data_IF_061348161554
#
_entry.id   IF_061348161554
#
_cell.length_a   1.000
_cell.length_b   1.000
_cell.length_c   1.000
_cell.angle_alpha   90.00
_cell.angle_beta   90.00
_cell.angle_gamma   90.00
#
_symmetry.space_group_name_H-M   'P 1'
#
loop_
_entity.id
_entity.type
_entity.pdbx_description
1 polymer ?
#
# COMPACT_ATOMS: atom_id res chain seq x y z
N UNK A 1 20.59 -7.31 -47.34
CA UNK A 1 22.38 -7.02 -47.78
C UNK A 1 23.28 -8.16 -47.42
N UNK A 2 24.28 -8.16 -48.20
CA UNK A 2 25.12 -9.28 -47.60
C UNK A 2 25.42 -9.35 -46.42
N UNK A 3 25.31 -8.69 -45.30
CA UNK A 3 25.87 -7.88 -44.15
C UNK A 3 25.06 -8.35 -42.90
N UNK A 4 23.94 -8.49 -43.34
CA UNK A 4 22.74 -8.49 -42.34
C UNK A 4 22.70 -10.26 -42.14
N UNK A 5 23.15 -10.44 -40.33
CA UNK A 5 22.45 -11.61 -39.78
C UNK A 5 21.55 -12.64 -40.15
N UNK A 6 20.49 -11.93 -40.49
CA UNK A 6 19.11 -12.59 -40.81
C UNK A 6 19.32 -13.30 -42.33
N UNK A 7 20.19 -12.75 -43.46
CA UNK A 7 20.44 -13.24 -44.12
C UNK A 7 21.66 -14.29 -44.77
N UNK A 8 22.74 -14.40 -43.22
CA UNK A 8 23.28 -15.74 -43.26
C UNK A 8 23.06 -16.77 -42.68
N UNK A 9 21.70 -16.35 -41.29
CA UNK A 9 20.80 -17.12 -41.07
C UNK A 9 19.65 -17.64 -42.60
N UNK A 10 19.44 -17.23 -43.15
CA UNK A 10 18.51 -17.81 -43.78
C UNK A 10 19.18 -18.64 -45.00
N UNK A 11 20.31 -18.55 -45.39
CA UNK A 11 21.65 -19.27 -46.26
C UNK A 11 22.04 -19.77 -45.67
N UNK A 12 22.57 -20.33 -44.51
CA UNK A 12 22.87 -21.25 -43.40
C UNK A 12 21.42 -22.39 -43.35
N UNK A 13 20.28 -22.02 -43.36
CA UNK A 13 19.56 -23.18 -43.96
C UNK A 13 18.90 -23.77 -44.77
N UNK A 14 19.13 -22.61 -46.12
CA UNK A 14 18.10 -23.03 -47.33
C UNK A 14 19.69 -23.91 -48.44
N UNK A 15 20.85 -23.35 -48.06
CA UNK A 15 22.12 -24.05 -48.67
C UNK A 15 22.35 -25.89 -48.38
N UNK A 16 21.70 -26.43 -47.61
CA UNK A 16 21.64 -28.33 -47.72
C UNK A 16 20.76 -28.37 -48.36
N UNK A 17 19.42 -27.18 -48.37
CA UNK A 17 18.42 -27.76 -49.04
C UNK A 17 18.31 -27.81 -50.65
N UNK A 18 18.80 -26.45 -51.42
CA UNK A 18 19.00 -26.32 -52.83
C UNK A 18 20.12 -27.26 -52.76
N UNK A 19 21.31 -27.32 -52.70
CA UNK A 19 22.27 -27.38 -53.21
C UNK A 19 23.30 -28.99 -52.81
N UNK A 20 22.74 -29.51 -51.64
CA UNK A 20 23.48 -31.18 -51.09
C UNK A 20 24.75 -30.48 -50.93
N UNK A 21 25.01 -29.40 -50.99
CA UNK A 21 26.78 -29.14 -50.81
C UNK A 21 26.25 -28.11 -49.44
N UNK A 22 27.07 -28.57 -48.50
CA UNK A 22 26.89 -28.26 -47.03
C UNK A 22 28.01 -26.78 -47.22
N UNK A 23 27.76 -25.67 -47.49
CA UNK A 23 28.21 -24.26 -47.20
C UNK A 23 28.60 -23.72 -45.97
N UNK A 24 29.48 -24.05 -44.98
CA UNK A 24 29.70 -23.80 -43.12
C UNK A 24 30.05 -22.68 -43.32
N UNK A 25 29.90 -21.88 -43.99
CA UNK A 25 30.46 -20.67 -44.29
C UNK A 25 29.91 -19.32 -43.67
N UNK A 26 28.47 -19.47 -43.86
CA UNK A 26 27.40 -18.58 -43.24
C UNK A 26 27.26 -18.86 -41.47
N UNK A 27 27.26 -20.48 -41.34
CA UNK A 27 27.17 -20.66 -40.15
C UNK A 27 28.11 -20.09 -38.98
N UNK A 28 29.66 -20.47 -39.53
CA UNK A 28 30.53 -19.61 -38.57
C UNK A 28 30.31 -18.14 -38.41
N UNK A 29 29.97 -17.48 -39.79
CA UNK A 29 29.53 -16.25 -39.18
C UNK A 29 28.18 -15.72 -37.91
N UNK A 30 27.92 -16.35 -38.15
CA UNK A 30 26.18 -16.77 -37.01
C UNK A 30 27.47 -16.32 -35.76
N UNK A 31 27.40 -17.53 -35.56
CA UNK A 31 28.49 -18.49 -34.54
C UNK A 31 29.43 -17.01 -33.86
N UNK A 32 30.02 -17.05 -34.89
CA UNK A 32 31.13 -16.02 -34.46
C UNK A 32 30.50 -14.27 -34.15
N UNK A 33 29.66 -14.11 -34.75
CA UNK A 33 28.83 -12.90 -34.39
C UNK A 33 28.05 -12.93 -33.22
N UNK A 34 27.40 -14.56 -32.61
CA UNK A 34 26.99 -14.61 -31.36
C UNK A 34 27.73 -14.47 -30.11
N UNK A 35 28.54 -15.28 -30.62
CA UNK A 35 30.03 -15.83 -29.87
C UNK A 35 30.43 -13.62 -28.78
N UNK A 36 30.95 -12.76 -30.40
CA UNK A 36 31.21 -11.45 -29.95
C UNK A 36 30.42 -10.99 -28.98
N UNK A 37 28.34 -11.17 -29.53
CA UNK A 37 27.39 -10.33 -29.07
C UNK A 37 27.73 -10.86 -27.44
N UNK A 38 28.00 -12.21 -27.25
CA UNK A 38 28.23 -12.87 -25.79
C UNK A 38 29.69 -12.04 -24.36
N UNK A 39 30.47 -12.03 -25.28
CA UNK A 39 31.99 -11.57 -25.18
C UNK A 39 31.69 -9.84 -24.91
N UNK A 40 31.22 -9.45 -25.90
CA UNK A 40 30.93 -7.64 -25.47
C UNK A 40 29.78 -7.59 -23.71
N UNK A 41 28.79 -8.79 -24.13
CA UNK A 41 27.56 -7.89 -23.33
C UNK A 41 28.24 -8.26 -22.30
N UNK A 42 29.04 -9.74 -21.62
CA UNK A 42 29.69 -10.00 -20.17
C UNK A 42 30.87 -8.75 -20.12
N UNK A 43 31.56 -8.11 -20.85
CA UNK A 43 31.98 -7.08 -20.71
C UNK A 43 31.79 -5.57 -20.33
N UNK A 44 30.63 -5.55 -20.98
CA UNK A 44 29.49 -4.68 -20.33
C UNK A 44 28.88 -4.92 -19.13
N UNK A 45 28.89 -6.10 -18.84
CA UNK A 45 28.16 -6.36 -16.97
C UNK A 45 28.90 -6.00 -16.41
N UNK A 46 30.68 -6.57 -16.27
CA UNK A 46 31.42 -6.68 -15.31
C UNK A 46 31.81 -5.06 -15.29
N UNK A 47 32.05 -3.97 -16.81
CA UNK A 47 31.88 -3.09 -16.12
C UNK A 47 30.72 -1.75 -15.65
N UNK A 48 29.49 -1.99 -15.90
CA UNK A 48 28.81 -0.64 -16.38
C UNK A 48 27.52 -1.75 -14.28
N UNK A 49 27.67 -2.79 -14.24
CA UNK A 49 26.81 -3.65 -12.94
C UNK A 49 27.13 -3.09 -12.06
N UNK A 50 28.57 -3.22 -11.55
CA UNK A 50 28.67 -2.89 -10.13
C UNK A 50 28.19 -1.13 -10.50
N UNK A 51 28.59 -0.35 -10.75
CA UNK A 51 28.52 1.22 -10.53
C UNK A 51 27.08 1.21 -10.92
N UNK A 52 25.94 0.61 -11.69
CA UNK A 52 24.33 1.01 -11.80
C UNK A 52 24.15 0.56 -10.53
N UNK A 53 24.54 -0.99 -9.79
CA UNK A 53 23.72 -1.28 -8.86
C UNK A 53 23.82 -0.73 -7.21
N UNK A 54 25.53 -0.02 -7.29
CA UNK A 54 25.71 0.72 -6.39
C UNK A 54 24.31 2.25 -6.56
N UNK A 55 24.80 2.50 -7.89
CA UNK A 55 23.75 4.28 -7.84
C UNK A 55 22.18 3.74 -7.59
N UNK A 56 21.89 2.73 -7.94
CA UNK A 56 20.74 2.41 -7.49
C UNK A 56 19.67 2.08 -5.94
N UNK A 57 20.85 1.78 -5.35
CA UNK A 57 20.90 1.43 -4.00
C UNK A 57 21.47 2.88 -3.34
N UNK A 58 22.21 3.89 -4.13
CA UNK A 58 22.48 4.88 -3.22
C UNK A 58 21.64 5.68 -3.41
N UNK A 59 20.71 5.96 -4.74
CA UNK A 59 19.34 6.60 -4.79
C UNK A 59 18.37 6.31 -3.91
N UNK A 60 18.24 5.43 -3.35
CA UNK A 60 17.15 4.67 -2.31
C UNK A 60 18.04 5.55 -1.06
N UNK A 61 18.75 5.91 -0.50
CA UNK A 61 19.20 6.24 1.14
C UNK A 61 18.80 7.55 0.96
N UNK A 62 19.16 8.51 -0.50
CA UNK A 62 18.99 9.70 -0.61
C UNK A 62 17.95 10.28 -0.68
N UNK A 63 16.48 8.99 -0.87
CA UNK A 63 15.39 9.72 -0.61
C UNK A 63 14.98 9.45 0.79
N UNK A 64 15.32 8.23 1.37
CA UNK A 64 15.69 8.07 2.58
C UNK A 64 16.09 9.29 3.41
N UNK A 65 16.80 9.62 3.39
CA UNK A 65 17.34 11.26 3.72
C UNK A 65 16.12 12.70 3.11
N UNK A 66 15.82 12.65 2.45
CA UNK A 66 14.82 13.54 1.75
C UNK A 66 13.46 13.86 2.66
N UNK A 67 13.02 12.06 2.54
CA UNK A 67 12.05 11.95 3.65
C UNK A 67 12.20 12.35 5.01
N UNK A 68 13.39 12.40 5.55
CA UNK A 68 13.62 12.67 7.00
C UNK A 68 13.43 14.41 7.05
N UNK A 69 13.52 14.88 5.74
CA UNK A 69 13.07 16.44 6.21
C UNK A 69 11.38 16.37 6.53
N UNK A 70 11.75 16.80 7.41
CA UNK A 70 10.53 17.03 8.69
C UNK A 70 9.19 17.68 7.85
N UNK A 71 8.62 15.78 7.71
CA UNK A 71 6.84 15.60 7.76
C UNK A 71 6.45 16.25 8.98
N UNK A 72 5.39 17.02 8.82
CA UNK A 72 4.48 17.70 9.65
C UNK A 72 3.97 16.76 10.51
N UNK A 73 3.99 15.78 10.40
CA UNK A 73 3.58 14.26 11.39
C UNK A 73 4.69 14.12 12.72
N UNK A 74 6.03 14.67 12.14
CA UNK A 74 7.04 14.45 12.69
C UNK A 74 7.15 15.55 13.93
N UNK A 75 6.59 16.65 13.61
CA UNK A 75 6.40 17.89 14.73
C UNK A 75 4.89 17.43 15.64
N UNK A 76 3.78 16.56 15.22
CA UNK A 76 3.26 16.21 16.34
C UNK A 76 3.27 14.96 16.93
N UNK A 77 4.01 14.29 16.38
CA UNK A 77 4.48 13.14 17.29
C UNK A 77 5.98 12.97 17.97
N UNK A 78 6.29 14.52 18.07
CA UNK A 78 7.36 14.58 19.16
C UNK A 78 7.03 13.57 20.38
N UNK A 79 6.14 14.12 20.93
CA UNK A 79 5.97 13.36 22.47
C UNK A 79 6.34 11.89 22.49
N UNK A 80 6.04 10.91 21.38
CA UNK A 80 6.28 9.58 21.25
C UNK A 80 8.03 9.10 21.04
N UNK A 81 8.19 8.35 21.57
CA UNK A 81 9.52 7.50 21.22
C UNK A 81 10.40 6.87 20.13
N UNK A 82 11.35 7.69 19.93
CA UNK A 82 11.64 7.56 18.37
C UNK A 82 10.88 6.25 17.48
N UNK A 83 11.53 5.13 18.03
CA UNK A 83 10.98 3.80 17.62
C UNK A 83 9.63 3.76 17.06
N UNK A 84 8.60 4.08 18.42
CA UNK A 84 7.38 4.56 18.13
C UNK A 84 6.84 5.33 16.82
N UNK A 85 7.21 6.41 16.60
CA UNK A 85 7.12 7.57 15.85
C UNK A 85 7.39 7.07 14.51
N UNK A 86 8.56 5.94 14.64
CA UNK A 86 8.71 5.64 13.31
C UNK A 86 7.62 4.73 12.62
N UNK A 87 7.47 3.56 13.67
CA UNK A 87 6.65 2.97 13.55
C UNK A 87 4.60 3.69 13.00
N UNK A 88 4.63 4.51 13.48
CA UNK A 88 3.35 5.30 12.83
C UNK A 88 3.54 6.18 12.09
N UNK A 89 4.59 6.48 11.67
CA UNK A 89 4.78 7.46 10.76
C UNK A 89 4.95 6.44 9.44
N UNK A 90 5.25 5.03 9.50
CA UNK A 90 5.48 4.15 8.14
C UNK A 90 3.63 3.80 8.05
N UNK A 91 2.85 3.96 8.96
CA UNK A 91 1.81 2.83 9.46
C UNK A 91 0.78 3.94 8.41
N UNK A 92 1.02 5.06 8.73
CA UNK A 92 -0.22 6.07 8.01
C UNK A 92 0.55 6.36 6.96
N UNK A 93 1.89 6.47 6.21
CA UNK A 93 2.08 6.22 4.80
C UNK A 93 1.81 5.23 4.09
N UNK A 94 1.46 3.89 4.79
CA UNK A 94 1.23 3.21 3.89
C UNK A 94 -0.47 2.93 3.97
N UNK A 95 -1.29 3.27 5.11
CA UNK A 95 -2.94 3.53 4.90
C UNK A 95 -3.19 4.55 3.63
N UNK A 96 -2.31 5.60 3.76
CA UNK A 96 -2.04 6.61 2.24
C UNK A 96 -1.95 6.49 1.00
N UNK A 97 -0.96 5.13 0.84
CA UNK A 97 -0.65 4.26 -0.35
C UNK A 97 -1.53 3.30 -0.50
N UNK A 98 -2.61 2.89 0.35
CA UNK A 98 -3.47 1.69 -0.28
C UNK A 98 -4.75 2.17 -0.50
N UNK A 99 -4.79 2.26 -2.13
CA UNK A 99 -6.39 2.89 -2.60
C UNK A 99 -7.48 1.87 -2.45
N UNK A 100 -7.25 0.74 -1.61
CA UNK A 100 -8.27 -0.28 -1.75
C UNK A 100 -9.07 0.10 -0.69
N UNK A 101 -8.06 0.77 0.62
CA UNK A 101 -8.49 1.59 2.26
C UNK A 101 -8.99 2.41 1.65
N UNK A 102 -8.40 3.79 1.22
CA UNK A 102 -9.04 4.73 0.38
C UNK A 102 -10.67 4.80 0.10
N UNK A 103 -11.32 4.04 -0.96
CA UNK A 103 -12.75 3.84 -1.66
C UNK A 103 -13.79 3.19 -0.12
N UNK A 104 -12.83 2.12 0.48
CA UNK A 104 -13.84 1.83 1.61
C UNK A 104 -14.04 2.93 2.56
N UNK A 105 -13.12 3.99 3.20
CA UNK A 105 -13.46 4.87 4.37
C UNK A 105 -14.44 5.87 3.26
N UNK A 106 -14.30 5.99 2.09
CA UNK A 106 -15.39 7.16 1.50
C UNK A 106 -16.54 6.67 1.32
N UNK A 107 -16.59 5.52 1.13
CA UNK A 107 -17.70 4.58 0.82
C UNK A 107 -18.70 4.83 2.92
N UNK A 108 -18.19 4.27 3.26
CA UNK A 108 -18.29 4.34 4.65
C UNK A 108 -18.62 5.48 5.13
N UNK A 109 -18.24 6.75 5.00
CA UNK A 109 -17.96 8.06 5.63
C UNK A 109 -19.23 8.48 4.72
N UNK A 110 -20.18 8.53 3.39
CA UNK A 110 -20.97 8.57 3.03
C UNK A 110 -22.33 8.20 3.54
N UNK A 111 -21.90 6.53 3.78
CA UNK A 111 -23.19 5.99 4.12
C UNK A 111 -23.40 6.78 6.00
N UNK A 112 -22.36 6.78 6.89
CA UNK A 112 -22.70 7.60 8.21
C UNK A 112 -23.23 9.38 7.56
N UNK A 113 -23.26 9.84 7.21
CA UNK A 113 -23.42 10.64 6.27
C UNK A 113 -25.07 11.06 5.93
N UNK A 114 -25.14 9.97 5.26
CA UNK A 114 -26.76 9.95 4.72
C UNK A 114 -27.44 9.50 6.25
N UNK A 115 -26.79 8.48 7.24
CA UNK A 115 -27.20 8.14 8.16
C UNK A 115 -27.43 9.20 9.16
N UNK A 116 -26.87 10.19 9.59
CA UNK A 116 -27.19 11.33 10.80
C UNK A 116 -28.02 12.67 9.55
N UNK A 117 -27.88 12.34 8.38
CA UNK A 117 -28.99 12.70 7.82
C UNK A 117 -30.17 12.62 7.97
N UNK A 118 -30.49 11.13 7.83
CA UNK A 118 -31.56 10.31 8.11
C UNK A 118 -32.39 10.93 9.57
N UNK A 119 -31.49 10.62 10.55
CA UNK A 119 -32.51 11.33 11.85
C UNK A 119 -32.27 12.50 11.60
N UNK A 120 -32.07 13.63 11.49
CA UNK A 120 -32.27 15.16 11.32
C UNK A 120 -33.74 15.34 10.81
N UNK A 121 -33.76 14.61 9.41
CA UNK A 121 -35.27 15.06 8.87
C UNK A 121 -36.41 14.23 9.62
N UNK A 122 -36.29 13.25 10.41
CA UNK A 122 -37.46 12.62 11.40
C UNK A 122 -37.96 13.94 11.90
N UNK A 123 -38.84 13.88 12.17
CA UNK A 123 -39.89 14.95 12.60
C UNK A 123 -40.71 14.27 13.91
N UNK A 124 -39.41 14.19 14.90
CA UNK A 124 -40.05 13.44 16.42
C UNK A 124 -40.35 14.34 17.25
N UNK A 125 -40.07 16.43 17.32
CA UNK A 125 -40.02 17.50 17.50
C UNK A 125 -41.17 18.30 16.85
N UNK A 126 -41.43 18.14 15.88
CA UNK A 126 -42.42 19.17 15.36
C UNK A 126 -43.81 19.07 15.72
N UNK A 127 -44.51 18.76 16.83
CA UNK A 127 -45.53 18.41 17.14
C UNK A 127 -46.87 18.40 16.77
N UNK A 128 -46.44 16.68 16.20
CA UNK A 128 -47.37 16.16 15.95
C UNK A 128 -47.34 15.08 17.60
N UNK A 129 -48.91 14.64 17.34
CA UNK A 129 -48.89 13.84 19.36
C UNK A 129 -48.33 12.60 18.99
N UNK A 130 -47.27 12.29 18.52
CA UNK A 130 -46.02 11.08 18.68
C UNK A 130 -46.15 10.57 19.78
N UNK A 131 -46.75 9.54 20.83
CA UNK A 131 -46.82 9.26 22.33
C UNK A 131 -45.10 8.83 22.49
N UNK A 132 -45.18 8.85 23.59
CA UNK A 132 -44.30 9.10 24.45
C UNK A 132 -43.23 8.05 24.34
N UNK A 133 -44.22 6.48 24.32
CA UNK A 133 -43.35 5.53 23.98
C UNK A 133 -42.71 5.35 22.34
N UNK A 134 -43.29 5.57 21.68
CA UNK A 134 -42.89 5.63 20.05
C UNK A 134 -41.54 6.13 20.04
N UNK A 135 -41.57 7.79 21.33
CA UNK A 135 -40.21 8.40 20.77
C UNK A 135 -39.23 7.67 21.34
N UNK A 136 -39.38 7.35 22.79
CA UNK A 136 -38.40 6.31 23.41
C UNK A 136 -37.99 5.03 22.56
N UNK A 137 -38.97 4.02 21.90
CA UNK A 137 -38.62 3.54 21.05
C UNK A 137 -37.67 3.91 19.85
N UNK A 138 -37.59 4.64 18.99
CA UNK A 138 -36.70 5.46 17.70
C UNK A 138 -35.75 6.05 18.89
N UNK A 139 -36.04 6.68 19.98
CA UNK A 139 -34.41 7.36 20.21
C UNK A 139 -33.47 5.95 20.15
N UNK A 140 -33.53 4.66 21.77
CA UNK A 140 -33.34 3.75 21.86
C UNK A 140 -32.88 3.26 20.50
N UNK A 141 -33.81 2.89 20.01
CA UNK A 141 -33.35 2.47 18.53
C UNK A 141 -31.99 2.54 17.29
N UNK A 142 -31.98 3.80 17.72
CA UNK A 142 -31.20 5.22 17.09
C UNK A 142 -29.63 4.94 18.00
N UNK A 143 -29.95 4.98 19.11
CA UNK A 143 -28.83 4.31 19.90
C UNK A 143 -27.96 2.93 19.64
N UNK A 144 -29.24 2.14 19.42
CA UNK A 144 -28.39 0.92 18.83
C UNK A 144 -28.24 0.92 17.75
N UNK A 145 -28.72 1.41 16.53
CA UNK A 145 -27.84 1.53 15.62
C UNK A 145 -26.73 2.47 15.04
N UNK A 146 -26.58 3.27 16.06
CA UNK A 146 -25.28 4.31 16.06
C UNK A 146 -24.17 3.41 16.44
N UNK A 147 -24.51 2.28 17.52
CA UNK A 147 -23.30 1.47 17.95
C UNK A 147 -22.99 0.89 16.96
N UNK A 148 -24.58 -0.18 16.21
CA UNK A 148 -23.71 -1.18 15.31
C UNK A 148 -23.57 -0.47 14.06
N UNK A 149 -23.19 0.99 13.94
CA UNK A 149 -22.65 1.55 12.88
C UNK A 149 -20.83 1.85 13.33
N UNK A 150 -20.51 1.94 14.31
CA UNK A 150 -19.85 2.40 15.17
C UNK A 150 -18.73 1.14 14.98
N UNK A 151 -19.16 -0.02 15.38
CA UNK A 151 -18.90 -1.22 15.40
C UNK A 151 -18.61 -2.04 14.04
N UNK A 152 -19.04 -1.42 13.23
CA UNK A 152 -18.72 -2.24 11.39
C UNK A 152 -17.53 -0.69 11.21
N UNK A 153 -17.50 0.34 11.43
CA UNK A 153 -15.86 0.86 11.15
C UNK A 153 -15.02 0.19 11.76
N UNK A 154 -14.85 0.15 13.20
CA UNK A 154 -14.11 -0.47 13.94
C UNK A 154 -13.80 -1.81 13.35
N UNK A 155 -14.51 -2.79 12.90
CA UNK A 155 -14.04 -4.42 12.25
C UNK A 155 -13.56 -3.74 10.68
N UNK A 156 -14.01 -2.77 10.25
CA UNK A 156 -13.29 -2.41 8.75
C UNK A 156 -11.63 -1.76 9.03
N UNK A 157 -11.70 -1.11 10.05
CA UNK A 157 -10.46 -0.18 10.31
C UNK A 157 -9.18 -0.44 11.33
N UNK A 158 -9.71 -1.03 12.52
CA UNK A 158 -9.02 -1.56 13.50
C UNK A 158 -8.27 -2.68 13.20
N UNK A 159 -9.46 -3.91 12.57
CA UNK A 159 -9.02 -5.22 12.72
C UNK A 159 -7.83 -5.24 11.51
N UNK A 160 -8.14 -4.96 10.34
CA UNK A 160 -7.05 -5.40 9.21
C UNK A 160 -5.79 -4.92 9.68
N UNK A 161 -5.56 -3.25 10.36
CA UNK A 161 -4.55 -2.74 10.82
C UNK A 161 -3.77 -3.08 11.85
N UNK A 162 -4.58 -4.24 12.45
CA UNK A 162 -3.69 -5.16 13.78
C UNK A 162 -3.23 -5.82 12.83
N UNK A 163 -3.96 -7.10 12.23
CA UNK A 163 -4.34 -8.20 11.64
C UNK A 163 -2.72 -7.89 10.62
N UNK A 164 -2.30 -7.30 9.84
CA UNK A 164 -1.43 -7.08 8.77
C UNK A 164 0.23 -7.09 9.65
N UNK A 165 -0.13 -6.70 10.73
CA UNK A 165 1.47 -6.90 11.76
C UNK A 165 1.76 -8.38 11.83
N UNK A 166 0.91 -9.45 11.95
CA UNK A 166 1.43 -10.68 12.31
C UNK A 166 2.10 -11.16 11.02
N UNK A 167 2.52 -10.78 9.98
CA UNK A 167 3.37 -11.20 9.13
C UNK A 167 4.73 -10.71 9.10
N UNK A 168 4.70 -9.38 10.16
CA UNK A 168 6.11 -8.38 10.11
C UNK A 168 6.62 -9.19 11.75
N UNK A 169 5.65 -9.49 12.35
CA UNK A 169 6.06 -9.59 13.91
C UNK A 169 7.13 -10.68 14.35
N UNK A 170 7.04 -11.48 13.24
CA UNK A 170 8.82 -12.13 13.39
C UNK A 170 9.81 -11.23 14.24
N UNK A 171 9.79 -10.23 12.90
CA UNK A 171 11.17 -9.09 12.53
C UNK A 171 10.70 -8.02 13.97
N UNK A 172 9.95 -7.69 14.38
CA UNK A 172 9.46 -6.57 15.50
C UNK A 172 10.14 -7.57 16.83
N UNK A 173 9.58 -9.17 16.57
CA UNK A 173 10.49 -9.79 17.92
C UNK A 173 11.71 -10.34 18.44
N UNK A 174 12.38 -9.55 17.47
CA UNK A 174 14.04 -9.78 17.00
C UNK A 174 14.57 -7.74 17.63
N UNK A 175 13.82 -7.18 17.63
CA UNK A 175 13.99 -5.94 18.28
C UNK A 175 13.89 -6.23 19.53
N UNK A 176 14.67 -4.88 20.19
CA UNK A 176 14.24 -4.76 21.93
C UNK A 176 13.59 -3.81 22.35
N UNK A 177 11.83 -3.88 21.33
CA UNK A 177 11.07 -3.21 21.60
C UNK A 177 10.12 -4.33 22.56
N UNK A 178 9.10 -3.85 24.07
CA UNK A 178 8.75 -4.57 24.13
C UNK A 178 7.01 -4.69 23.72
N UNK A 179 6.72 -6.06 23.00
CA UNK A 179 5.48 -6.39 22.69
C UNK A 179 4.58 -5.36 22.93
N UNK A 180 4.20 -5.13 24.47
CA UNK A 180 3.31 -4.89 24.58
C UNK A 180 2.66 -3.11 24.91
N UNK A 181 3.92 -2.40 24.53
CA UNK A 181 4.03 -1.30 24.10
C UNK A 181 3.60 -0.73 22.67
N UNK A 182 4.36 -1.47 21.93
CA UNK A 182 3.99 -1.63 20.65
C UNK A 182 2.09 -1.75 20.59
N UNK A 183 1.52 -2.67 20.57
CA UNK A 183 0.22 -3.14 20.94
C UNK A 183 -0.38 -2.00 21.09
N UNK A 184 -0.05 -1.94 22.55
CA UNK A 184 -0.74 -0.10 23.32
C UNK A 184 -1.03 0.89 22.14
N UNK A 185 0.71 1.51 21.91
CA UNK A 185 0.81 2.28 20.87
C UNK A 185 -0.64 2.37 19.64
N UNK A 186 -0.17 1.51 18.97
CA UNK A 186 -1.07 0.85 17.64
C UNK A 186 -2.67 0.70 18.18
N UNK A 187 -2.86 0.76 19.05
CA UNK A 187 -4.13 0.62 19.58
C UNK A 187 -5.06 2.14 19.56
N UNK A 188 -3.89 2.93 20.49
CA UNK A 188 -4.39 4.34 20.95
C UNK A 188 -4.30 5.09 19.29
N UNK A 189 -3.32 4.51 18.37
CA UNK A 189 -3.08 5.66 17.54
C UNK A 189 -4.46 5.09 16.46
N UNK A 190 -4.89 3.96 16.28
CA UNK A 190 -6.05 3.64 15.51
C UNK A 190 -7.42 3.98 16.16
N UNK A 191 -7.70 3.67 17.62
CA UNK A 191 -8.74 4.34 18.73
C UNK A 191 -8.81 5.72 18.85
N UNK A 192 -7.81 6.78 18.22
CA UNK A 192 -8.06 8.12 18.63
C UNK A 192 -9.15 8.85 17.22
N UNK A 193 -9.03 8.24 16.22
CA UNK A 193 -9.68 8.40 14.94
C UNK A 193 -10.69 8.03 14.97
N UNK A 194 -11.15 7.02 15.78
CA UNK A 194 -12.65 6.10 15.71
C UNK A 194 -13.06 6.62 17.00
N UNK A 195 -12.53 6.81 17.82
CA UNK A 195 -13.04 7.81 18.59
C UNK A 195 -13.62 9.97 18.70
N UNK A 196 -12.71 10.28 17.43
CA UNK A 196 -13.37 11.30 16.85
C UNK A 196 -14.52 11.37 15.82
N UNK A 197 -14.38 10.26 15.24
CA UNK A 197 -15.84 9.66 14.27
C UNK A 197 -17.31 9.54 15.44
N UNK A 198 -16.61 8.54 16.32
CA UNK A 198 -17.82 8.27 17.32
C UNK A 198 -18.66 9.75 18.26
N UNK A 199 -17.38 10.50 18.41
CA UNK A 199 -18.17 11.84 18.96
C UNK A 199 -18.31 12.58 18.10
N UNK A 200 -18.21 12.60 16.65
CA UNK A 200 -19.17 12.82 15.87
C UNK A 200 -20.33 12.62 15.35
N UNK A 201 -20.20 11.55 15.65
CA UNK A 201 -21.83 11.07 15.35
C UNK A 201 -23.03 11.08 15.95
N UNK A 202 -22.08 11.01 17.48
CA UNK A 202 -22.96 11.02 19.14
C UNK A 202 -23.65 12.64 19.07
N UNK A 203 -22.60 13.72 18.49
CA UNK A 203 -22.80 14.89 19.00
C UNK A 203 -23.83 15.60 17.50
N UNK A 204 -24.33 14.97 16.14
CA UNK A 204 -24.60 15.25 15.04
C UNK A 204 -25.21 14.36 14.81
N UNK A 205 -26.70 13.26 15.75
CA UNK A 205 -28.00 12.66 16.06
C UNK A 205 -28.22 13.37 17.12
#
# INVERSE_FOLDING_TARGET
SVWLPSEWAAEAIMAPLRARSADWFPLLLLVSTAGGLLVVGAWLHGRYFPEGFSRAQEGASLKESAVRRGSVLDGVLRPLQPATRALVVKDIRTFFRDTTQWSQLILLAVLVVVYVYNIRVLPLFTGVEVGFFLVNVISFLNLGLAGFVLAAIAARFLFPAVSLEGRTLWLLRSSPLMLRRLVWSKYWVNVIPLLVVALALTAGT
#
